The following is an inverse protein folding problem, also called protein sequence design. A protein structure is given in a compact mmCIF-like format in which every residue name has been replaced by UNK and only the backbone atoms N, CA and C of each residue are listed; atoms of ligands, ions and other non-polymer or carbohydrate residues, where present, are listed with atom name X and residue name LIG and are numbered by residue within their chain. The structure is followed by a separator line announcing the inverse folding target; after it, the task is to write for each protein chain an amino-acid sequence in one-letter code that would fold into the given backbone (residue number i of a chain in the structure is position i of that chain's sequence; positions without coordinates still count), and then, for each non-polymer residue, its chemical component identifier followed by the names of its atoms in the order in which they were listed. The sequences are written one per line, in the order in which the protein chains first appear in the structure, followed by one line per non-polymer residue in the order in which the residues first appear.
data_IF_762220388464
#
_entry.id   IF_762220388464
#
_cell.length_a   1.000
_cell.length_b   1.000
_cell.length_c   1.000
_cell.angle_alpha   90.00
_cell.angle_beta   90.00
_cell.angle_gamma   90.00
#
_symmetry.space_group_name_H-M   'P 1'
#
loop_
_entity.id
_entity.type
_entity.pdbx_description
1 polymer ?
#
# COMPACT_ATOMS: atom_id res chain seq x y z
N UNK A 1 -7.10 -1.18 0.22
CA UNK A 1 -6.99 -2.98 0.38
C UNK A 1 -7.64 -3.00 2.01
N UNK A 2 -8.41 -4.30 2.23
CA UNK A 2 -8.18 -4.96 3.03
C UNK A 2 -7.16 -5.57 3.38
N UNK A 3 -6.81 -4.80 5.10
CA UNK A 3 -5.53 -5.64 5.43
C UNK A 3 -5.81 -7.56 5.88
N UNK A 4 -6.44 -7.97 5.31
CA UNK A 4 -7.08 -9.16 5.84
C UNK A 4 -6.67 -9.65 4.40
N UNK A 5 -6.59 -9.40 3.12
CA UNK A 5 -6.42 -9.80 1.56
C UNK A 5 -4.22 -9.83 1.80
N UNK A 6 -3.61 -8.53 2.17
CA UNK A 6 -2.14 -8.16 2.41
C UNK A 6 -1.92 -9.24 3.67
N UNK A 7 -2.16 -10.14 4.13
CA UNK A 7 -1.62 -10.76 5.01
C UNK A 7 -1.42 -12.20 4.43
N UNK A 8 -2.53 -12.47 3.76
CA UNK A 8 -2.50 -13.80 3.10
C UNK A 8 -1.30 -14.19 2.37
N UNK A 9 -0.95 -13.18 1.51
CA UNK A 9 0.27 -12.72 0.68
C UNK A 9 1.55 -13.10 1.14
N UNK A 10 2.91 -13.39 0.15
CA UNK A 10 3.97 -13.77 0.31
C UNK A 10 5.03 -12.58 0.72
N UNK A 11 5.98 -12.38 1.42
CA UNK A 11 6.76 -11.32 1.52
C UNK A 11 7.21 -10.51 0.73
N UNK A 12 7.81 -11.61 -0.57
CA UNK A 12 8.10 -10.86 -1.80
C UNK A 12 6.68 -10.55 -2.58
N UNK A 13 5.37 -10.98 -2.69
CA UNK A 13 4.64 -10.36 -3.29
C UNK A 13 3.86 -8.94 -2.47
N UNK A 14 4.18 -8.59 -1.25
CA UNK A 14 3.68 -7.56 -0.73
C UNK A 14 4.72 -6.70 -1.17
N UNK A 15 6.75 -7.06 -1.29
CA UNK A 15 7.38 -5.79 -1.97
C UNK A 15 7.25 -5.59 -3.03
N UNK A 16 6.73 -6.76 -4.44
CA UNK A 16 6.09 -6.33 -5.52
C UNK A 16 4.90 -5.20 -5.67
N UNK A 17 4.19 -5.34 -4.98
CA UNK A 17 2.77 -4.78 -4.92
C UNK A 17 3.14 -3.27 -4.58
N UNK A 18 4.04 -3.03 -3.39
CA UNK A 18 4.76 -1.81 -3.17
C UNK A 18 5.19 -0.97 -4.16
N UNK A 19 6.18 -1.74 -4.79
CA UNK A 19 7.04 -1.30 -5.93
C UNK A 19 5.98 -0.85 -6.95
N UNK A 20 5.13 -1.45 -7.29
CA UNK A 20 4.35 -1.20 -8.53
C UNK A 20 3.20 0.09 -8.36
N UNK A 21 2.36 0.32 -6.99
CA UNK A 21 1.92 1.10 -6.44
C UNK A 21 2.49 2.22 -6.38
N UNK A 22 3.60 2.67 -5.95
CA UNK A 22 5.05 3.89 -5.61
C UNK A 22 4.79 3.87 -7.47
N UNK A 23 5.07 3.53 -8.49
CA UNK A 23 4.78 3.96 -9.77
C UNK A 23 3.55 4.35 -9.75
N UNK A 24 2.51 4.40 -9.63
CA UNK A 24 1.53 4.36 -10.12
C UNK A 24 0.93 6.05 -9.54
N UNK A 25 1.33 5.97 -8.25
CA UNK A 25 1.47 7.10 -7.13
C UNK A 25 2.29 8.11 -8.27
N UNK A 26 3.43 7.89 -8.54
CA UNK A 26 4.25 8.92 -9.23
C UNK A 26 3.63 9.20 -10.50
N UNK A 27 3.17 8.75 -11.55
CA UNK A 27 2.51 8.49 -12.62
C UNK A 27 1.11 9.97 -11.82
N UNK A 28 0.67 9.20 -11.08
CA UNK A 28 -0.95 10.40 -10.74
C UNK A 28 -0.33 11.64 -10.03
N UNK A 29 0.96 11.83 -9.42
CA UNK A 29 1.11 13.27 -9.20
C UNK A 29 1.94 13.41 -10.55
N UNK A 30 2.29 12.88 -11.53
CA UNK A 30 2.65 13.58 -12.65
C UNK A 30 1.42 14.40 -13.56
N UNK A 31 0.40 13.17 -13.49
CA UNK A 31 -0.76 13.53 -14.05
C UNK A 31 -1.52 15.00 -13.48
N UNK A 32 -1.38 14.31 -12.20
CA UNK A 32 -2.14 15.80 -11.31
C UNK A 32 -1.14 17.35 -11.19
N UNK A 33 -0.36 16.95 -11.79
CA UNK A 33 0.75 18.62 -12.26
C UNK A 33 0.05 19.19 -13.47
N UNK A 34 0.04 18.21 -14.42
CA UNK A 34 -0.11 18.72 -16.16
C UNK A 34 -1.78 18.84 -16.40
N UNK A 35 -2.50 18.00 -15.70
CA UNK A 35 -3.66 18.18 -16.47
C UNK A 35 -4.97 18.68 -15.58
N UNK A 36 -4.29 18.33 -14.17
CA UNK A 36 -5.28 19.44 -13.24
C UNK A 36 -6.07 18.11 -12.34
N UNK A 37 -5.96 17.68 -11.35
CA UNK A 37 -6.45 16.31 -10.74
C UNK A 37 -7.93 16.44 -10.42
N UNK A 38 -8.40 15.57 -11.36
CA UNK A 38 -10.05 15.12 -11.01
C UNK A 38 -10.46 14.34 -10.12
N UNK A 39 -9.80 13.15 -9.50
CA UNK A 39 -9.99 12.54 -8.25
C UNK A 39 -8.46 12.80 -7.27
N UNK A 40 -9.02 13.88 -6.20
CA UNK A 40 -7.14 13.97 -5.21
C UNK A 40 -7.63 12.72 -4.33
N UNK A 41 -8.72 11.99 -4.14
CA UNK A 41 -8.99 11.12 -2.85
C UNK A 41 -8.30 9.89 -3.29
N UNK A 42 -7.77 9.76 -4.63
CA UNK A 42 -7.19 8.37 -5.55
C UNK A 42 -5.77 8.35 -4.60
N UNK A 43 -4.84 9.67 -4.65
CA UNK A 43 -3.38 10.02 -4.22
C UNK A 43 -3.71 9.60 -2.88
N UNK A 44 -4.49 9.93 -1.80
CA UNK A 44 -4.86 9.97 -0.51
C UNK A 44 -4.80 8.12 -0.20
N UNK A 45 -5.78 7.29 -1.30
CA UNK A 45 -6.07 6.00 -1.10
C UNK A 45 -4.84 5.29 -1.19
N UNK A 46 -4.02 5.51 -2.43
CA UNK A 46 -3.19 4.49 -3.12
C UNK A 46 -2.12 5.04 -1.82
N UNK A 47 -1.86 6.01 -0.93
CA UNK A 47 -0.41 6.39 0.29
C UNK A 47 -0.81 5.51 1.55
N UNK A 48 -2.03 5.40 1.77
CA UNK A 48 -2.92 4.28 2.71
C UNK A 48 -2.54 3.02 2.31
N UNK A 49 -2.81 2.65 1.34
CA UNK A 49 -2.74 1.08 1.07
C UNK A 49 -1.05 0.54 1.23
N UNK A 50 -0.11 1.82 0.50
CA UNK A 50 1.16 1.33 0.45
C UNK A 50 1.20 1.70 1.94
N UNK A 51 1.66 2.68 2.79
CA UNK A 51 1.31 2.87 4.26
C UNK A 51 1.20 0.98 5.31
N UNK A 52 -0.15 0.59 4.69
CA UNK A 52 -0.56 -0.55 5.37
C UNK A 52 0.29 -1.79 4.51
N UNK A 53 0.57 -1.72 3.67
CA UNK A 53 1.56 -3.22 3.17
C UNK A 53 3.24 -3.08 3.91
N UNK A 54 3.59 -1.60 3.79
CA UNK A 54 4.61 -1.58 4.69
C UNK A 54 4.47 -1.98 6.46
N UNK A 55 3.58 -1.26 7.15
CA UNK A 55 3.15 -2.12 8.08
C UNK A 55 3.21 -3.42 8.47
N UNK A 56 2.34 -4.12 7.92
CA UNK A 56 1.99 -5.53 7.89
C UNK A 56 3.77 -6.21 7.77
N UNK A 57 4.34 -5.78 6.94
CA UNK A 57 5.81 -6.17 6.39
C UNK A 57 6.58 -6.31 7.88
N UNK A 58 6.54 -4.75 8.16
CA UNK A 58 7.38 -4.60 9.36
C UNK A 58 6.67 -5.33 10.87
N UNK A 59 5.28 -5.57 10.87
CA UNK A 59 4.79 -6.55 12.15
C UNK A 59 5.11 -7.86 11.94
N UNK A 60 5.68 -8.46 10.63
CA UNK A 60 6.24 -9.87 10.37
C UNK A 60 7.42 -9.60 10.97
N UNK A 61 8.68 -8.59 10.90
CA UNK A 61 9.78 -8.25 11.06
C UNK A 61 9.79 -8.23 12.57
N UNK A 62 8.95 -7.65 12.94
CA UNK A 62 9.32 -7.22 14.60
C UNK A 62 8.65 -8.31 15.65
N UNK A 63 7.98 -9.75 14.78
CA UNK A 63 7.53 -10.79 15.63
C UNK A 63 6.07 -10.02 16.13
N UNK A 64 5.28 -9.35 15.49
CA UNK A 64 4.54 -8.87 16.52
C UNK A 64 3.22 -9.57 15.42
N UNK A 65 3.52 -10.94 15.80
CA UNK A 65 1.91 -11.96 15.32
C UNK A 65 1.01 -11.13 15.71
N UNK A 66 -0.04 -10.16 15.90
CA UNK A 66 -0.91 -10.26 16.26
C UNK A 66 -1.77 -11.18 15.75
N UNK A 67 -1.39 -12.66 16.33
CA UNK A 67 -2.21 -13.40 16.37
C UNK A 67 -3.16 -13.25 17.62
N UNK A 68 -4.24 -12.98 17.41
CA UNK A 68 -5.34 -13.86 17.74
C UNK A 68 -6.46 -12.80 17.69
N UNK A 69 -7.18 -13.59 16.53
CA UNK A 69 -8.65 -12.98 16.44
C UNK A 69 -8.80 -13.94 17.02
N UNK A 70 -9.97 -13.19 18.12
CA UNK A 70 -11.01 -13.64 18.83
C UNK A 70 -12.43 -13.30 18.09
#
# INVERSE_FOLDING_TARGET
MKAKEIRGKEDAEIRFDVETMEKELFDLRFRSQTEGIQNPASIRRIRRDIARMQTILQERVCGIDGQESR
#
